data_IF_613353172290
#
_entry.id   IF_613353172290
#
_cell.length_a   1.000
_cell.length_b   1.000
_cell.length_c   1.000
_cell.angle_alpha   90.00
_cell.angle_beta   90.00
_cell.angle_gamma   90.00
#
_symmetry.space_group_name_H-M   'P 1'
#
loop_
_entity.id
_entity.type
_entity.pdbx_description
1 polymer ?
#
# COMPACT_ATOMS: atom_id res chain seq x y z
N UNK A 1 41.92 -25.66 28.04
CA UNK A 1 42.24 -24.49 27.03
C UNK A 1 41.21 -25.19 25.90
N UNK A 2 40.28 -24.00 25.32
CA UNK A 2 39.21 -23.27 24.24
C UNK A 2 38.04 -24.10 24.41
N UNK A 3 37.13 -23.45 24.74
CA UNK A 3 35.71 -24.07 24.11
C UNK A 3 35.78 -23.18 22.70
N UNK A 4 34.83 -23.93 21.80
CA UNK A 4 34.26 -23.04 20.80
C UNK A 4 32.81 -23.06 21.06
N UNK A 5 31.78 -21.79 20.89
CA UNK A 5 30.70 -21.19 21.08
C UNK A 5 29.86 -22.35 20.39
N UNK A 6 28.35 -22.63 20.85
CA UNK A 6 27.19 -22.71 19.63
C UNK A 6 27.01 -21.87 19.13
N UNK A 7 27.05 -21.46 18.00
CA UNK A 7 26.13 -20.56 16.93
C UNK A 7 24.85 -21.17 16.70
N UNK A 8 24.19 -19.64 16.98
CA UNK A 8 22.63 -19.69 17.36
C UNK A 8 21.86 -20.10 15.99
N UNK A 9 19.93 -20.32 16.29
CA UNK A 9 19.07 -20.21 15.69
C UNK A 9 18.82 -19.38 14.30
N UNK A 10 19.14 -20.07 13.24
CA UNK A 10 18.95 -19.63 11.72
C UNK A 10 16.93 -19.39 12.51
N UNK A 11 16.41 -18.41 12.53
CA UNK A 11 15.26 -17.82 12.84
C UNK A 11 13.81 -18.35 11.06
N UNK A 12 12.96 -18.43 11.36
CA UNK A 12 12.26 -19.10 10.51
C UNK A 12 11.18 -17.90 9.77
N UNK A 13 11.72 -17.15 9.01
CA UNK A 13 10.69 -15.89 8.80
C UNK A 13 9.19 -16.31 8.08
N UNK A 14 8.50 -16.78 7.97
CA UNK A 14 7.13 -16.27 7.79
C UNK A 14 6.69 -16.72 6.36
N UNK A 15 5.96 -17.33 6.10
CA UNK A 15 4.77 -17.85 4.83
C UNK A 15 4.03 -17.28 5.74
N UNK A 16 3.52 -16.08 4.14
CA UNK A 16 2.24 -15.28 4.38
C UNK A 16 1.09 -15.89 3.76
N UNK A 17 0.91 -16.67 3.97
CA UNK A 17 -0.58 -17.71 3.29
C UNK A 17 -1.99 -16.50 3.29
N UNK A 18 -2.47 -16.46 2.53
CA UNK A 18 -3.53 -16.00 3.09
C UNK A 18 -4.88 -16.88 1.69
N UNK A 19 -5.76 -17.34 2.41
CA UNK A 19 -6.11 -18.53 2.23
C UNK A 19 -7.30 -18.06 1.02
N UNK A 20 -7.73 -18.74 0.23
CA UNK A 20 -8.45 -18.71 -0.28
C UNK A 20 -10.07 -19.60 0.24
N UNK A 21 -11.00 -18.54 0.05
CA UNK A 21 -12.72 -19.15 0.35
C UNK A 21 -13.43 -18.43 -0.85
N UNK A 22 -14.13 -18.98 -1.31
CA UNK A 22 -15.74 -19.17 -1.61
C UNK A 22 -16.82 -17.97 -2.44
N UNK A 23 -16.56 -18.18 -3.44
CA UNK A 23 -18.09 -18.13 -4.12
C UNK A 23 -18.67 -16.64 -4.46
N UNK A 24 -18.97 -15.81 -5.42
CA UNK A 24 -20.18 -15.47 -5.84
C UNK A 24 -20.60 -13.98 -5.73
N UNK A 25 -19.63 -12.69 -5.56
CA UNK A 25 -20.34 -11.86 -5.27
C UNK A 25 -18.92 -11.16 -6.21
N UNK A 26 -18.85 -10.41 -7.05
CA UNK A 26 -18.03 -9.55 -7.36
C UNK A 26 -17.13 -9.56 -5.94
N UNK A 27 -16.58 -10.22 -5.93
CA UNK A 27 -15.65 -10.42 -5.22
C UNK A 27 -14.31 -9.52 -4.77
N UNK A 28 -14.53 -8.25 -4.30
CA UNK A 28 -13.82 -7.47 -3.71
C UNK A 28 -12.04 -8.12 -3.24
N UNK A 29 -10.96 -8.33 -4.28
CA UNK A 29 -9.99 -9.12 -4.39
C UNK A 29 -9.86 -8.38 -3.61
N UNK A 30 -8.72 -8.73 -2.30
CA UNK A 30 -7.62 -7.41 -0.96
C UNK A 30 -6.62 -8.01 -1.47
N UNK A 31 -5.56 -7.10 -1.73
CA UNK A 31 -4.31 -7.07 -2.12
C UNK A 31 -3.22 -7.15 -1.20
N UNK A 32 -3.42 -5.99 -0.71
CA UNK A 32 -2.76 -5.75 0.71
C UNK A 32 -3.56 -4.71 1.23
N UNK A 33 -3.17 -4.92 2.77
CA UNK A 33 -3.37 -4.21 4.27
C UNK A 33 -2.21 -3.80 4.92
N UNK A 34 -2.47 -2.66 5.28
CA UNK A 34 -1.27 -1.88 5.68
C UNK A 34 -1.66 -2.23 7.89
N UNK A 35 -1.24 -3.55 8.26
CA UNK A 35 -1.91 -3.31 9.62
C UNK A 35 -0.92 -2.30 10.45
N UNK A 36 0.59 -2.10 10.04
CA UNK A 36 1.23 -1.06 10.62
C UNK A 36 0.36 0.39 11.21
N UNK A 37 -0.27 0.77 9.71
CA UNK A 37 -0.82 1.84 9.69
C UNK A 37 -2.04 1.86 11.21
N UNK A 38 -2.82 0.91 11.27
CA UNK A 38 -3.77 0.78 12.30
C UNK A 38 -3.21 1.01 13.82
N UNK A 39 -2.01 0.42 13.57
CA UNK A 39 -1.24 0.60 15.16
C UNK A 39 -0.67 1.90 15.58
N UNK A 40 0.04 2.55 14.65
CA UNK A 40 0.40 3.61 14.99
C UNK A 40 -0.17 5.05 14.80
N UNK A 41 -1.44 5.27 14.15
CA UNK A 41 -2.18 5.98 13.74
C UNK A 41 -3.64 5.58 14.26
N UNK A 42 -3.98 6.65 14.75
CA UNK A 42 -5.49 6.95 14.82
C UNK A 42 -6.69 7.50 13.84
N UNK A 43 -7.05 6.82 12.98
CA UNK A 43 -7.81 7.47 11.21
C UNK A 43 -9.35 8.12 11.64
N UNK A 44 -9.01 9.47 11.41
CA UNK A 44 -9.88 10.27 11.91
C UNK A 44 -11.14 10.06 10.64
N UNK A 45 -10.65 10.03 9.23
CA UNK A 45 -11.08 9.95 8.00
C UNK A 45 -10.52 9.48 7.09
N UNK A 46 -11.46 8.47 6.26
CA UNK A 46 -10.90 7.81 4.92
C UNK A 46 -11.96 8.02 3.47
N UNK A 47 -11.19 7.79 2.80
CA UNK A 47 -11.52 7.91 1.51
C UNK A 47 -11.07 7.48 0.41
N UNK A 48 -11.56 6.71 -0.76
CA UNK A 48 -11.20 5.89 -1.55
C UNK A 48 -11.09 6.30 -3.10
N UNK A 49 -9.52 5.93 -3.16
CA UNK A 49 -8.91 6.72 -4.40
C UNK A 49 -8.66 5.49 -5.64
N UNK A 50 -8.38 6.41 -6.38
CA UNK A 50 -8.05 5.19 -7.90
C UNK A 50 -6.30 5.83 -7.35
N UNK A 51 -5.39 4.76 -8.03
CA UNK A 51 -3.99 4.51 -8.19
C UNK A 51 -3.67 4.49 -9.89
N UNK A 52 -2.77 5.11 -10.64
CA UNK A 52 -2.21 5.23 -11.85
C UNK A 52 -0.69 4.63 -11.69
N UNK A 53 -1.38 2.97 -11.90
CA UNK A 53 -0.31 2.23 -12.65
C UNK A 53 0.17 1.75 -13.56
N UNK A 54 1.17 1.27 -14.00
CA UNK A 54 1.53 0.63 -15.41
C UNK A 54 0.98 -0.98 -15.36
N UNK A 55 0.83 -1.30 -16.56
CA UNK A 55 0.46 -2.84 -16.77
C UNK A 55 1.53 -3.67 -16.32
N UNK A 56 2.77 -3.50 -16.33
CA UNK A 56 3.39 -4.47 -15.50
C UNK A 56 2.90 -4.52 -13.47
N UNK A 57 2.79 -3.65 -13.30
CA UNK A 57 2.79 -3.08 -11.59
C UNK A 57 0.81 -4.10 -11.64
N UNK A 58 -0.27 -3.58 -12.49
CA UNK A 58 -1.12 -4.89 -12.68
C UNK A 58 -0.85 -5.93 -12.11
N UNK A 59 0.30 -6.44 -13.35
CA UNK A 59 0.39 -8.15 -13.45
C UNK A 59 1.23 -8.44 -11.89
N UNK A 60 2.15 -7.64 -11.17
CA UNK A 60 2.35 -7.88 -9.55
C UNK A 60 1.40 -8.01 -8.98
N UNK A 61 0.51 -7.03 -8.57
CA UNK A 61 -0.62 -7.29 -7.89
C UNK A 61 -1.38 -8.03 -8.43
N UNK A 62 -1.82 -8.89 -9.24
CA UNK A 62 -2.62 -10.09 -9.38
C UNK A 62 -1.77 -11.40 -9.13
N UNK A 63 -0.57 -10.90 -9.09
CA UNK A 63 0.02 -11.87 -8.00
C UNK A 63 0.06 -12.19 -6.71
N UNK A 64 -0.79 -11.19 -5.92
CA UNK A 64 -0.93 -10.88 -4.74
C UNK A 64 0.56 -9.81 -3.65
N UNK A 65 1.56 -9.23 -4.50
CA UNK A 65 2.54 -8.62 -4.02
C UNK A 65 2.69 -7.39 -3.96
N UNK A 66 2.63 -7.18 -3.01
CA UNK A 66 2.97 -5.25 -3.00
C UNK A 66 2.71 -5.43 -1.20
N UNK A 67 3.36 -4.29 -0.86
CA UNK A 67 4.03 -3.69 0.35
C UNK A 67 3.25 -2.39 0.76
N UNK A 68 2.48 -1.94 1.69
CA UNK A 68 1.88 -0.42 2.15
C UNK A 68 3.00 0.29 3.24
N UNK A 69 3.41 -0.82 4.02
CA UNK A 69 4.31 -0.77 5.17
C UNK A 69 5.15 0.75 5.87
N UNK A 70 5.62 1.18 4.75
CA UNK A 70 6.15 2.41 4.69
C UNK A 70 5.58 3.20 3.70
N UNK A 71 4.56 2.97 3.07
CA UNK A 71 3.54 4.09 2.07
C UNK A 71 2.95 5.38 2.72
N UNK A 72 3.23 6.20 2.46
CA UNK A 72 2.24 7.50 3.01
C UNK A 72 1.51 8.27 1.46
N UNK A 73 0.95 9.10 1.99
CA UNK A 73 0.53 10.39 1.29
C UNK A 73 0.96 11.51 1.08
N UNK A 74 1.63 12.24 -0.02
CA UNK A 74 2.39 13.73 -0.18
C UNK A 74 1.27 14.30 -0.92
N UNK A 75 0.62 15.69 -0.56
CA UNK A 75 0.03 16.43 -1.39
C UNK A 75 0.95 17.54 -1.92
N UNK A 76 0.85 17.78 -3.26
CA UNK A 76 2.09 18.42 -3.98
C UNK A 76 0.85 19.20 -5.12
N UNK A 77 0.94 20.59 -4.91
CA UNK A 77 0.11 21.01 -6.61
C UNK A 77 -0.98 20.87 -6.72
N UNK A 78 -1.80 20.18 -5.78
CA UNK A 78 -3.06 20.24 -6.04
C UNK A 78 -3.18 18.46 -5.99
N UNK A 79 -2.40 17.50 -6.27
CA UNK A 79 -2.10 16.46 -6.97
C UNK A 79 -1.98 15.83 -5.71
N UNK A 80 -2.36 14.20 -5.14
CA UNK A 80 -1.71 13.43 -4.26
C UNK A 80 -1.36 12.76 -4.78
N UNK A 81 -0.39 12.50 -4.36
CA UNK A 81 1.11 11.09 -4.74
C UNK A 81 1.07 10.41 -3.40
N UNK A 82 1.20 9.01 -3.76
CA UNK A 82 1.68 7.73 -2.61
C UNK A 82 2.78 7.82 -2.87
N UNK A 83 4.05 8.12 -1.83
CA UNK A 83 4.90 7.48 -1.76
C UNK A 83 5.56 6.54 -1.03
N UNK A 84 6.57 5.77 -1.04
CA UNK A 84 7.35 4.58 0.02
C UNK A 84 6.23 2.94 -0.84
N UNK A 85 5.12 3.06 -1.36
CA UNK A 85 4.53 2.28 -1.78
C UNK A 85 5.41 1.10 -2.82
N UNK A 86 5.76 -0.09 -2.23
CA UNK A 86 6.85 -0.78 -2.70
C UNK A 86 5.61 -2.54 -3.61
N UNK A 87 5.91 -2.28 -4.70
CA UNK A 87 5.55 -2.93 -5.80
C UNK A 87 6.31 -3.90 -6.18
N UNK A 88 7.14 -5.44 -6.04
CA UNK A 88 7.78 -5.63 -6.72
C UNK A 88 7.79 -5.71 -7.70
N UNK A 89 8.92 -6.25 -9.11
CA UNK A 89 8.03 -6.45 -10.40
C UNK A 89 7.73 -7.76 -10.78
N UNK A 90 7.52 -8.08 -12.06
CA UNK A 90 6.68 -9.53 -12.14
C UNK A 90 8.07 -9.72 -13.02
N UNK A 91 8.39 -11.26 -11.83
CA UNK A 91 9.57 -12.07 -12.17
C UNK A 91 9.54 -12.39 -13.77
N UNK A 92 8.24 -12.25 -14.32
CA UNK A 92 7.99 -13.11 -16.45
C UNK A 92 7.95 -11.81 -16.88
N UNK A 93 8.25 -10.85 -16.55
CA UNK A 93 8.23 -9.53 -17.85
C UNK A 93 9.95 -9.74 -18.08
N UNK A 94 10.33 -8.93 -19.73
CA UNK A 94 11.43 -9.30 -20.08
C UNK A 94 12.14 -8.24 -20.03
N UNK A 95 11.88 -6.90 -20.05
CA UNK A 95 12.43 -6.00 -20.35
C UNK A 95 11.80 -4.32 -20.12
N UNK A 96 10.34 -4.85 -19.89
CA UNK A 96 9.14 -3.68 -19.34
C UNK A 96 9.09 -3.30 -17.81
N UNK A 97 10.23 -3.44 -16.81
CA UNK A 97 9.66 -3.77 -15.71
C UNK A 97 10.12 -1.93 -15.36
N UNK A 98 9.21 -1.95 -13.76
CA UNK A 98 8.80 -0.86 -13.11
C UNK A 98 9.80 -0.63 -12.28
N UNK A 99 10.27 0.73 -11.58
CA UNK A 99 10.73 0.94 -10.57
C UNK A 99 9.89 0.50 -9.30
N UNK A 100 10.26 -0.18 -8.28
CA UNK A 100 9.25 -0.91 -7.39
C UNK A 100 9.12 0.54 -6.57
N UNK A 101 9.81 1.33 -6.01
CA UNK A 101 9.47 2.56 -5.31
C UNK A 101 9.12 3.49 -6.33
N UNK A 102 8.64 3.51 -6.95
CA UNK A 102 8.27 4.82 -7.75
C UNK A 102 6.65 5.43 -7.08
N UNK A 103 7.41 7.09 -7.37
CA UNK A 103 5.84 7.54 -6.23
C UNK A 103 4.84 7.54 -7.57
N UNK A 104 3.53 7.70 -7.20
CA UNK A 104 2.40 6.92 -7.76
C UNK A 104 0.93 8.04 -7.22
N UNK A 105 0.58 8.58 -8.83
CA UNK A 105 -0.44 9.48 -8.63
C UNK A 105 -1.41 8.66 -8.09
N UNK A 106 -2.60 9.92 -7.25
CA UNK A 106 -3.60 8.68 -6.74
C UNK A 106 -4.98 10.09 -7.54
N UNK A 107 -6.16 9.18 -8.03
CA UNK A 107 -6.87 9.56 -8.62
C UNK A 107 -8.07 9.91 -7.89
N UNK A 108 -8.09 11.24 -7.18
CA UNK A 108 -9.26 11.49 -6.38
C UNK A 108 -9.89 13.01 -7.14
N UNK A 109 -10.96 13.29 -7.04
CA UNK A 109 -12.15 14.19 -7.11
C UNK A 109 -11.47 15.44 -6.43
N UNK A 110 -11.55 16.77 -7.32
CA UNK A 110 -11.29 18.13 -6.55
C UNK A 110 -11.51 18.65 -5.59
N UNK A 111 -12.65 18.20 -5.35
CA UNK A 111 -13.12 18.57 -3.79
C UNK A 111 -12.29 17.93 -3.04
N UNK A 112 -12.43 16.53 -2.69
CA UNK A 112 -11.75 15.51 -2.12
C UNK A 112 -10.03 16.03 -1.79
N UNK A 113 -9.49 16.37 -2.82
CA UNK A 113 -8.35 16.81 -2.80
C UNK A 113 -8.28 18.30 -1.92
N UNK A 114 -9.26 19.62 -2.16
CA UNK A 114 -9.14 20.06 -1.03
C UNK A 114 -9.02 20.23 0.19
N UNK A 115 -9.76 19.06 0.36
CA UNK A 115 -10.60 18.51 1.89
C UNK A 115 -9.00 18.03 2.61
N UNK A 116 -8.50 16.92 1.61
CA UNK A 116 -7.34 15.97 2.09
C UNK A 116 -6.10 17.38 2.22
N UNK A 117 -6.04 17.91 1.79
CA UNK A 117 -5.09 18.75 1.38
C UNK A 117 -4.93 19.76 2.31
N UNK A 118 -6.39 20.65 3.31
CA UNK A 118 -6.25 21.53 4.43
C UNK A 118 -5.64 20.38 5.89
N UNK A 119 -6.18 19.41 5.38
CA UNK A 119 -6.13 18.18 6.48
C UNK A 119 -4.75 17.54 6.60
N UNK A 120 -4.01 17.34 5.53
CA UNK A 120 -2.69 17.42 5.39
C UNK A 120 -1.76 18.70 5.98
N UNK A 121 -2.11 19.74 5.99
CA UNK A 121 -1.36 20.89 6.15
C UNK A 121 -1.36 21.22 7.53
N UNK A 122 -2.36 20.32 8.73
CA UNK A 122 -2.65 20.37 10.04
C UNK A 122 -1.88 19.75 10.18
N UNK A 123 -0.93 20.28 11.66
CA UNK A 123 0.29 19.81 12.68
C UNK A 123 -0.29 18.61 12.87
N UNK A 124 0.64 17.67 12.60
CA UNK A 124 -0.05 16.32 13.32
C UNK A 124 -0.71 15.18 12.24
N UNK A 125 -1.24 15.45 11.36
CA UNK A 125 -2.08 14.92 10.31
C UNK A 125 -1.29 14.19 9.33
N UNK A 126 -1.16 12.91 9.20
CA UNK A 126 -0.67 12.18 7.98
C UNK A 126 -1.25 11.42 7.06
N UNK A 127 -1.59 11.29 5.63
CA UNK A 127 -1.69 10.86 4.99
C UNK A 127 -1.10 9.09 4.92
N UNK A 128 -2.31 8.57 5.05
CA UNK A 128 -1.67 6.90 5.35
C UNK A 128 -2.45 5.89 4.79
N UNK A 129 -1.87 5.17 3.76
CA UNK A 129 -2.44 4.02 2.93
C UNK A 129 -3.03 3.12 3.90
N UNK A 130 -4.68 2.56 3.92
CA UNK A 130 -4.95 1.71 5.05
C UNK A 130 -5.07 -0.03 4.28
N UNK A 131 -5.63 0.19 2.90
CA UNK A 131 -6.11 -1.77 2.13
C UNK A 131 -5.82 -0.68 0.46
N UNK A 132 -5.52 -1.86 -0.35
CA UNK A 132 -5.38 -1.77 -1.47
C UNK A 132 -6.17 -3.39 -1.84
N UNK A 133 -7.04 -3.02 -2.51
CA UNK A 133 -8.10 -3.76 -3.46
C UNK A 133 -8.63 -3.74 -4.30
N UNK A 134 -8.61 -4.84 -5.38
CA UNK A 134 -9.47 -5.34 -6.45
C UNK A 134 -10.96 -4.84 -7.08
N UNK A 135 -11.60 -3.58 -7.31
CA UNK A 135 -12.74 -3.44 -7.74
C UNK A 135 -12.94 -3.13 -9.04
N UNK A 136 -14.05 -3.98 -9.34
CA UNK A 136 -14.38 -4.06 -10.76
C UNK A 136 -13.26 -3.91 -12.00
N UNK A 137 -12.51 -5.02 -11.64
CA UNK A 137 -10.80 -4.80 -12.69
C UNK A 137 -9.91 -4.15 -12.17
N UNK A 138 -9.87 -2.77 -11.62
CA UNK A 138 -9.47 -1.65 -11.18
C UNK A 138 -9.01 -1.73 -9.82
N UNK A 139 -7.62 -1.19 -9.43
CA UNK A 139 -7.04 -1.19 -8.43
C UNK A 139 -7.66 0.12 -7.88
N UNK A 140 -8.20 0.04 -6.44
CA UNK A 140 -8.92 1.13 -5.66
C UNK A 140 -7.86 0.99 -4.47
N UNK A 141 -7.50 1.99 -3.56
CA UNK A 141 -6.71 2.42 -2.68
C UNK A 141 -7.61 3.29 -1.31
N UNK A 142 -7.77 2.72 -0.24
CA UNK A 142 -8.13 3.40 1.20
C UNK A 142 -7.40 4.49 1.53
N UNK A 143 -7.20 5.29 1.44
CA UNK A 143 -6.26 6.22 1.85
C UNK A 143 -7.06 7.00 3.28
N UNK A 144 -6.64 6.80 4.51
CA UNK A 144 -6.70 7.53 5.74
C UNK A 144 -6.17 8.49 6.10
N UNK A 145 -6.47 9.72 6.87
CA UNK A 145 -5.73 10.68 7.37
C UNK A 145 -5.70 9.83 8.87
N UNK A 146 -4.27 10.13 9.12
CA UNK A 146 -3.90 9.54 10.37
C UNK A 146 -3.51 10.40 11.31
N UNK A 147 -3.93 10.34 12.50
CA UNK A 147 -3.22 11.35 13.66
C UNK A 147 -1.93 9.98 14.50
N UNK A 148 -0.86 10.24 14.78
CA UNK A 148 0.39 10.20 15.35
C UNK A 148 -0.53 9.49 17.05
N UNK A 149 -0.19 8.24 17.34
CA UNK A 149 -0.71 7.95 18.70
C UNK A 149 0.09 8.11 19.71
#
# INVERSE_FOLDING_TARGET
MASPKPTAAGTPKKKGGGKADGKDKPAERVVAENRKARHNYEIIDTLECGIALVGSEVKSLRSGKMSLDEAYGRVKDNEVWLIGCDIPEYEKANQLNHQPKRPRKLLLHRREIARFASLAYEKGLTLVPLKAYFKNGRVKLLLGIGRGR
#
